data_IF_496126069801
#
_entry.id   IF_496126069801
#
_cell.length_a   1.000
_cell.length_b   1.000
_cell.length_c   1.000
_cell.angle_alpha   90.00
_cell.angle_beta   90.00
_cell.angle_gamma   90.00
#
_symmetry.space_group_name_H-M   'P 1'
#
loop_
_entity.id
_entity.type
_entity.pdbx_description
1 polymer ?
#
# COMPACT_ATOMS: atom_id res chain seq x y z
N UNK A 1 -8.32 45.27 3.09
CA UNK A 1 -9.71 45.57 2.03
C UNK A 1 -8.81 45.03 0.33
N UNK A 2 -10.15 44.18 0.25
CA UNK A 2 -9.74 44.11 -1.73
C UNK A 2 -8.40 44.51 -2.21
N UNK A 3 -8.49 42.95 -3.00
CA UNK A 3 -8.75 41.88 -3.85
C UNK A 3 -9.42 42.74 -5.27
N UNK A 4 -8.95 42.58 -6.59
CA UNK A 4 -9.71 41.86 -7.44
C UNK A 4 -9.76 42.55 -9.24
N UNK A 5 -9.23 41.02 -9.85
CA UNK A 5 -9.84 41.07 -11.27
C UNK A 5 -8.66 41.71 -12.10
N UNK A 6 -8.11 40.69 -13.31
CA UNK A 6 -8.66 40.95 -14.40
C UNK A 6 -8.85 39.46 -15.19
N UNK A 7 -9.70 38.81 -16.22
CA UNK A 7 -9.89 37.99 -16.65
C UNK A 7 -9.95 38.69 -18.39
N UNK A 8 -9.84 37.14 -19.27
CA UNK A 8 -10.45 37.29 -20.30
C UNK A 8 -9.82 37.64 -21.74
N UNK A 9 -8.97 37.04 -22.64
CA UNK A 9 -9.15 37.20 -24.08
C UNK A 9 -9.42 35.74 -24.72
N UNK A 10 -10.60 35.47 -25.00
CA UNK A 10 -11.37 34.68 -26.40
C UNK A 10 -10.99 35.16 -27.56
N UNK A 11 -11.24 34.27 -28.48
CA UNK A 11 -11.26 34.45 -29.92
C UNK A 11 -11.85 32.52 -30.67
N UNK A 12 -13.18 32.84 -30.94
CA UNK A 12 -13.92 31.58 -31.78
C UNK A 12 -13.42 31.88 -33.13
N UNK A 13 -13.47 30.82 -34.27
CA UNK A 13 -15.05 30.02 -34.67
C UNK A 13 -14.73 28.77 -35.42
N UNK A 14 -15.43 27.89 -34.89
CA UNK A 14 -16.28 27.40 -36.12
C UNK A 14 -16.01 26.11 -37.39
N UNK A 15 -16.46 25.08 -37.76
CA UNK A 15 -17.03 23.98 -37.97
C UNK A 15 -17.99 23.18 -37.70
N UNK A 16 -19.19 22.60 -37.88
CA UNK A 16 -20.00 21.52 -37.73
C UNK A 16 -19.88 20.42 -38.58
N UNK A 17 -19.53 19.53 -38.46
CA UNK A 17 -20.50 18.05 -39.38
C UNK A 17 -20.42 17.32 -38.43
N UNK A 18 -21.79 16.47 -37.94
CA UNK A 18 -22.68 15.77 -37.50
C UNK A 18 -22.58 14.26 -37.84
N UNK A 19 -22.66 13.40 -37.54
CA UNK A 19 -23.31 11.82 -37.34
C UNK A 19 -22.16 10.36 -37.52
N UNK A 20 -22.44 9.85 -36.63
CA UNK A 20 -21.97 8.70 -36.48
C UNK A 20 -21.74 7.47 -35.61
N UNK A 21 -22.67 7.36 -34.41
CA UNK A 21 -22.07 5.67 -34.04
C UNK A 21 -22.17 6.12 -32.48
N UNK A 22 -23.46 6.21 -31.79
CA UNK A 22 -23.75 5.95 -30.38
C UNK A 22 -22.62 4.02 -30.12
N UNK A 23 -21.48 4.30 -29.67
CA UNK A 23 -21.11 2.60 -29.16
C UNK A 23 -20.87 3.01 -27.62
N UNK A 24 -21.91 2.61 -26.90
CA UNK A 24 -22.31 2.32 -25.54
C UNK A 24 -21.63 1.40 -24.88
N UNK A 25 -20.18 1.64 -24.04
CA UNK A 25 -19.81 0.37 -23.42
C UNK A 25 -20.40 -0.64 -22.39
N UNK A 26 -20.07 -1.61 -22.43
CA UNK A 26 -21.33 -2.34 -21.53
C UNK A 26 -21.27 -2.13 -20.33
N UNK A 27 -22.21 -1.83 -19.05
CA UNK A 27 -22.09 -1.67 -17.94
C UNK A 27 -20.97 -2.51 -17.06
N UNK A 28 -20.09 -2.35 -15.80
CA UNK A 28 -20.17 -3.39 -15.00
C UNK A 28 -21.13 -4.09 -13.98
N UNK A 29 -21.04 -5.15 -13.90
CA UNK A 29 -22.26 -5.92 -13.38
C UNK A 29 -22.31 -5.16 -11.76
N UNK A 30 -23.81 -4.78 -11.90
CA UNK A 30 -23.73 -4.06 -10.45
C UNK A 30 -24.29 -5.42 -9.79
N UNK A 31 -24.22 -5.25 -8.19
CA UNK A 31 -24.53 -5.94 -6.76
C UNK A 31 -25.91 -5.02 -6.93
N UNK A 32 -27.61 -5.43 -6.47
CA UNK A 32 -28.09 -4.45 -6.14
C UNK A 32 -28.38 -3.27 -4.76
N UNK A 33 -28.49 -2.22 -4.73
CA UNK A 33 -29.06 -1.74 -3.54
C UNK A 33 -30.05 -1.79 -2.75
N UNK A 34 -31.03 -2.17 -2.11
CA UNK A 34 -31.69 -2.30 -1.35
C UNK A 34 -32.01 -0.67 -0.39
N UNK A 35 -33.43 -0.13 -0.40
CA UNK A 35 -33.98 1.30 -0.38
C UNK A 35 -33.06 2.00 0.91
N UNK A 36 -32.81 3.63 0.53
CA UNK A 36 -33.04 4.42 1.40
C UNK A 36 -34.73 4.56 1.61
N UNK A 37 -35.12 4.76 2.54
CA UNK A 37 -36.05 5.02 3.59
C UNK A 37 -36.18 6.36 3.86
N UNK A 38 -37.44 7.84 3.69
CA UNK A 38 -37.14 8.87 3.34
C UNK A 38 -37.30 9.54 5.22
N UNK A 39 -36.94 10.35 5.85
CA UNK A 39 -37.27 10.93 6.93
C UNK A 39 -38.86 11.89 6.56
N UNK A 40 -39.23 12.12 8.23
CA UNK A 40 -40.15 13.35 8.24
C UNK A 40 -40.82 13.45 9.55
N UNK A 41 -40.97 14.22 10.16
CA UNK A 41 -41.69 15.04 10.90
C UNK A 41 -41.29 14.61 12.46
N UNK A 42 -40.79 16.10 13.31
CA UNK A 42 -40.49 16.54 14.48
C UNK A 42 -42.16 16.88 15.02
N UNK A 43 -42.24 16.99 16.44
CA UNK A 43 -42.54 18.45 16.71
C UNK A 43 -41.57 18.39 18.15
N UNK A 44 -41.41 20.32 18.25
CA UNK A 44 -41.68 20.47 19.53
C UNK A 44 -40.70 20.63 21.14
N UNK A 45 -40.17 21.92 20.87
CA UNK A 45 -39.80 22.19 22.28
C UNK A 45 -39.57 21.94 23.60
N UNK A 46 -38.25 22.69 24.08
CA UNK A 46 -38.15 23.16 24.93
C UNK A 46 -36.72 23.98 25.81
N UNK A 47 -36.16 24.50 26.57
CA UNK A 47 -34.91 25.18 26.44
C UNK A 47 -34.87 24.90 27.90
N UNK A 48 -34.13 24.04 28.60
CA UNK A 48 -33.04 24.39 29.73
C UNK A 48 -31.40 24.28 29.73
N UNK A 49 -31.02 25.75 30.19
CA UNK A 49 -29.69 25.83 30.68
C UNK A 49 -29.25 24.79 31.43
N UNK A 50 -28.89 23.93 31.62
CA UNK A 50 -27.67 23.38 32.72
C UNK A 50 -26.42 22.85 32.18
N UNK A 51 -25.81 23.16 32.94
CA UNK A 51 -24.06 22.64 32.63
C UNK A 51 -23.82 21.40 32.62
N UNK A 52 -24.30 20.63 31.62
CA UNK A 52 -23.91 19.31 31.15
C UNK A 52 -22.28 19.45 31.02
N UNK A 53 -21.24 18.81 32.46
CA UNK A 53 -20.33 18.53 32.36
C UNK A 53 -20.11 17.20 31.59
N UNK A 54 -19.77 16.96 30.18
CA UNK A 54 -19.71 15.81 29.71
C UNK A 54 -18.84 15.24 30.29
N UNK A 55 -18.68 14.25 30.82
CA UNK A 55 -17.42 13.00 31.19
C UNK A 55 -17.42 12.48 29.55
N UNK A 56 -15.97 12.73 29.40
CA UNK A 56 -15.60 12.33 28.34
C UNK A 56 -15.60 11.18 28.52
N UNK A 57 -16.23 10.39 27.12
CA UNK A 57 -16.43 8.68 27.08
C UNK A 57 -14.75 8.16 27.70
N UNK A 58 -15.04 7.33 28.55
CA UNK A 58 -13.88 6.56 29.07
C UNK A 58 -13.33 6.02 27.32
N UNK A 59 -12.13 5.98 27.44
CA UNK A 59 -11.50 5.41 25.80
C UNK A 59 -11.73 4.08 25.41
N UNK A 60 -12.78 3.91 24.75
CA UNK A 60 -13.10 2.51 24.62
C UNK A 60 -11.73 2.12 24.01
N UNK A 61 -11.59 0.82 24.60
CA UNK A 61 -10.15 0.25 24.40
C UNK A 61 -9.87 -0.39 22.69
N UNK A 62 -8.61 -0.47 22.20
CA UNK A 62 -8.71 -0.53 21.07
C UNK A 62 -9.34 -1.36 20.27
N UNK A 63 -10.38 -1.52 19.45
CA UNK A 63 -11.03 -2.42 18.88
C UNK A 63 -9.83 -3.32 17.72
N UNK A 64 -8.58 -3.02 17.28
CA UNK A 64 -8.02 -3.17 16.65
C UNK A 64 -6.60 -3.77 17.17
N UNK A 65 -6.63 -5.31 16.95
CA UNK A 65 -5.82 -6.02 17.73
C UNK A 65 -4.46 -6.41 16.58
N UNK A 66 -2.71 -6.71 16.49
CA UNK A 66 -2.25 -7.71 15.48
C UNK A 66 -1.18 -8.24 16.61
N UNK A 67 -1.26 -9.61 15.96
CA UNK A 67 -0.05 -10.30 15.90
C UNK A 67 0.75 -10.46 14.97
N UNK A 68 2.28 -9.89 15.74
CA UNK A 68 3.12 -10.17 14.66
C UNK A 68 4.51 -10.94 14.83
N UNK A 69 4.54 -11.64 14.31
CA UNK A 69 5.97 -12.66 14.27
C UNK A 69 7.05 -12.06 13.61
N UNK A 70 8.49 -12.43 13.75
CA UNK A 70 9.16 -12.68 13.00
C UNK A 70 10.34 -13.42 13.39
N UNK A 71 10.48 -14.30 12.56
CA UNK A 71 11.45 -15.54 13.32
C UNK A 71 12.45 -15.36 12.00
N UNK A 72 13.80 -15.52 12.77
CA UNK A 72 15.33 -15.39 12.21
C UNK A 72 16.24 -16.06 12.51
N UNK A 73 16.00 -15.75 13.78
CA UNK A 73 17.02 -16.99 14.87
C UNK A 73 17.18 -18.63 14.93
N UNK A 74 17.21 -18.68 13.28
CA UNK A 74 17.06 -20.56 13.34
C UNK A 74 18.61 -20.91 13.67
N UNK A 75 18.34 -22.23 14.41
CA UNK A 75 19.57 -22.47 15.20
C UNK A 75 20.67 -23.24 14.26
N UNK A 76 20.16 -23.65 13.16
CA UNK A 76 20.74 -25.21 12.09
C UNK A 76 21.66 -24.13 11.06
N UNK A 77 21.49 -23.03 11.30
CA UNK A 77 21.77 -22.44 9.56
C UNK A 77 20.69 -21.75 8.54
N UNK A 78 20.77 -21.05 7.87
CA UNK A 78 19.59 -20.00 7.74
C UNK A 78 19.20 -19.26 8.03
N UNK A 79 19.46 -18.84 9.10
CA UNK A 79 19.06 -17.38 10.10
C UNK A 79 18.51 -16.03 8.74
N UNK A 80 17.65 -15.58 9.27
CA UNK A 80 16.82 -14.67 8.59
C UNK A 80 16.98 -13.38 9.49
N UNK A 81 17.94 -12.62 9.37
CA UNK A 81 18.57 -11.53 10.15
C UNK A 81 17.61 -10.27 9.67
N UNK A 82 16.70 -10.33 8.58
CA UNK A 82 15.67 -9.16 8.37
C UNK A 82 14.66 -9.64 8.74
N UNK A 83 14.12 -10.72 9.50
CA UNK A 83 12.70 -11.24 9.69
C UNK A 83 12.05 -10.46 11.24
N UNK A 84 13.35 -10.34 12.36
CA UNK A 84 12.61 -10.05 13.62
C UNK A 84 12.88 -8.44 13.62
N UNK A 85 13.73 -7.65 12.41
CA UNK A 85 13.60 -6.15 11.89
C UNK A 85 12.43 -5.92 11.44
N UNK A 86 11.58 -6.72 10.12
CA UNK A 86 10.87 -6.54 9.51
C UNK A 86 9.17 -6.45 10.20
N UNK A 87 9.72 -7.80 11.45
CA UNK A 87 8.23 -7.50 12.63
C UNK A 87 8.62 -6.18 13.21
N UNK A 88 9.42 -5.75 13.60
CA UNK A 88 9.56 -4.57 14.49
C UNK A 88 9.00 -3.33 13.39
N UNK A 89 9.49 -3.11 12.41
CA UNK A 89 8.96 -2.19 11.30
C UNK A 89 7.34 -2.30 11.32
N UNK A 90 6.78 -3.39 10.75
CA UNK A 90 5.36 -3.88 11.17
C UNK A 90 4.74 -3.04 12.34
N UNK A 91 4.92 -3.50 13.17
CA UNK A 91 4.49 -3.98 14.45
C UNK A 91 4.25 -2.12 15.12
N UNK A 92 5.75 -1.47 14.54
CA UNK A 92 5.63 0.08 14.59
C UNK A 92 4.43 0.90 14.03
N UNK A 93 4.71 0.55 12.84
CA UNK A 93 3.51 1.23 11.64
C UNK A 93 2.14 0.78 12.24
N UNK A 94 1.62 -0.14 12.93
CA UNK A 94 0.49 -0.57 13.00
C UNK A 94 0.21 -0.26 14.59
N UNK A 95 1.18 -0.12 15.42
CA UNK A 95 0.91 0.79 16.87
C UNK A 95 0.53 2.24 16.46
N UNK A 96 0.99 2.76 15.47
CA UNK A 96 0.92 4.39 14.88
C UNK A 96 -0.41 4.52 14.33
N UNK A 97 -1.08 3.30 13.91
CA UNK A 97 -2.62 3.26 13.49
C UNK A 97 -3.52 2.82 14.38
N UNK A 98 -2.89 2.50 15.43
CA UNK A 98 -3.79 2.74 16.68
C UNK A 98 -4.06 1.43 17.20
N UNK A 99 -3.29 0.20 16.62
CA UNK A 99 -3.63 -1.26 17.02
C UNK A 99 -2.84 -1.07 18.30
N UNK A 100 -3.26 -2.18 18.92
CA UNK A 100 -2.72 -2.94 20.32
C UNK A 100 -1.94 -3.84 19.70
N UNK A 101 -0.51 -3.79 19.37
CA UNK A 101 0.00 -5.30 18.70
C UNK A 101 0.82 -6.29 20.15
N UNK A 102 1.17 -7.54 19.52
CA UNK A 102 1.60 -8.20 20.59
C UNK A 102 2.83 -8.48 19.55
N UNK A 103 4.06 -8.36 19.79
CA UNK A 103 5.06 -8.55 18.23
C UNK A 103 5.92 -9.71 19.25
N UNK A 104 6.34 -10.79 18.86
CA UNK A 104 6.27 -12.00 18.86
C UNK A 104 8.20 -12.56 18.11
N UNK A 105 9.13 -12.51 18.95
CA UNK A 105 10.24 -12.83 18.09
C UNK A 105 10.90 -13.89 18.41
N UNK A 106 11.80 -14.75 17.20
CA UNK A 106 12.46 -15.42 17.29
C UNK A 106 11.50 -16.77 18.13
N UNK A 107 10.33 -17.04 17.93
CA UNK A 107 9.46 -18.26 18.53
C UNK A 107 9.62 -19.54 18.22
N UNK A 108 9.76 -20.51 19.05
CA UNK A 108 9.87 -21.79 19.04
C UNK A 108 8.30 -22.11 18.49
N UNK A 109 8.34 -23.40 18.32
CA UNK A 109 6.63 -24.27 18.09
C UNK A 109 5.85 -23.66 19.20
N UNK A 110 5.77 -24.35 20.64
CA UNK A 110 5.04 -23.86 21.78
C UNK A 110 5.09 -22.41 21.86
N UNK A 111 6.01 -21.57 22.31
CA UNK A 111 6.11 -19.58 22.18
C UNK A 111 4.86 -19.75 21.05
N UNK A 112 5.08 -19.62 19.71
CA UNK A 112 4.23 -19.24 18.83
C UNK A 112 2.93 -19.68 19.36
N UNK A 113 2.43 -20.77 19.72
CA UNK A 113 0.96 -21.44 20.14
C UNK A 113 0.29 -20.65 21.51
N UNK A 114 1.40 -20.30 22.11
CA UNK A 114 1.28 -19.50 23.28
C UNK A 114 0.71 -18.10 23.12
N UNK A 115 1.42 -17.65 22.24
CA UNK A 115 1.19 -16.21 21.60
C UNK A 115 -0.08 -15.81 20.98
N UNK A 116 -0.36 -17.17 19.96
CA UNK A 116 -1.60 -17.18 19.73
C UNK A 116 -2.90 -17.16 20.23
N UNK A 117 -2.60 -18.02 21.40
CA UNK A 117 -4.05 -18.15 22.71
C UNK A 117 -3.45 -16.81 23.31
N UNK A 118 -2.63 -16.39 24.05
CA UNK A 118 -2.83 -14.95 24.51
C UNK A 118 -3.43 -13.51 23.72
N UNK A 119 -3.18 -14.09 22.39
CA UNK A 119 -3.20 -12.88 21.47
C UNK A 119 -5.05 -13.43 21.08
N UNK A 120 -5.39 -14.38 20.77
CA UNK A 120 -7.02 -14.79 21.04
C UNK A 120 -7.66 -13.98 22.36
N UNK A 121 -6.99 -13.85 23.51
CA UNK A 121 -7.85 -13.51 25.20
C UNK A 121 -7.82 -12.29 24.85
N UNK A 122 -6.55 -11.23 24.30
CA UNK A 122 -6.72 -10.07 24.06
C UNK A 122 -7.45 -9.03 23.35
N UNK A 123 -7.61 -9.83 22.14
CA UNK A 123 -8.43 -9.46 21.11
C UNK A 123 -9.67 -9.64 21.04
N UNK A 124 -10.19 -10.40 22.19
CA UNK A 124 -11.27 -10.95 22.60
C UNK A 124 -12.71 -9.80 22.13
N UNK A 125 -13.68 -10.02 21.10
CA UNK A 125 -14.37 -8.90 20.66
C UNK A 125 -13.83 -7.50 19.75
N UNK A 126 -12.64 -8.22 19.28
CA UNK A 126 -12.10 -7.14 18.12
C UNK A 126 -12.98 -7.06 16.88
N UNK A 127 -12.93 -5.75 16.07
CA UNK A 127 -13.67 -5.56 15.23
C UNK A 127 -12.88 -5.95 14.23
N UNK A 128 -11.18 -5.77 14.15
CA UNK A 128 -10.53 -6.23 13.46
C UNK A 128 -9.03 -6.58 13.99
N UNK A 129 -8.78 -8.51 13.09
CA UNK A 129 -7.08 -8.54 14.03
C UNK A 129 -6.81 -8.63 12.82
N UNK A 130 -5.12 -8.63 12.86
CA UNK A 130 -4.33 -8.32 12.08
C UNK A 130 -3.29 -9.90 12.24
N UNK A 131 -2.55 -10.35 11.53
CA UNK A 131 -2.16 -11.34 12.01
C UNK A 131 -0.29 -10.89 10.63
N UNK A 132 0.55 -10.96 10.89
CA UNK A 132 2.05 -10.26 10.33
C UNK A 132 2.60 -11.78 11.01
N UNK A 133 3.38 -12.44 9.83
CA UNK A 133 4.57 -13.25 10.02
C UNK A 133 5.48 -13.12 9.23
N UNK A 134 6.98 -12.91 9.64
CA UNK A 134 7.86 -13.04 8.64
C UNK A 134 8.93 -14.24 9.20
N UNK A 135 9.46 -14.69 8.08
CA UNK A 135 10.41 -15.90 8.34
C UNK A 135 9.93 -16.90 7.26
N UNK A 136 10.65 -18.41 7.50
CA UNK A 136 10.56 -19.32 6.81
C UNK A 136 9.44 -20.17 6.71
N UNK A 137 9.12 -20.03 5.76
CA UNK A 137 7.80 -20.87 5.12
C UNK A 137 7.74 -21.93 3.70
N UNK A 138 6.88 -22.54 4.21
CA UNK A 138 6.81 -23.80 2.80
C UNK A 138 5.41 -23.31 2.06
N UNK A 139 5.46 -24.28 0.76
CA UNK A 139 3.91 -24.16 0.66
C UNK A 139 4.04 -25.71 -0.16
N UNK A 140 3.04 -26.62 0.09
CA UNK A 140 2.78 -27.74 -0.21
C UNK A 140 1.26 -28.73 -0.08
N UNK A 141 0.71 -29.30 -0.92
CA UNK A 141 -0.37 -30.09 -0.79
C UNK A 141 -1.67 -29.01 -0.23
N UNK A 142 -1.48 -27.86 -0.94
CA UNK A 142 -2.40 -26.70 -0.75
C UNK A 142 -2.28 -26.11 0.91
N UNK A 143 -1.09 -26.86 1.44
CA UNK A 143 -1.33 -25.91 2.85
C UNK A 143 0.16 -24.41 2.96
N UNK A 144 -0.30 -23.73 3.44
CA UNK A 144 1.33 -23.29 3.78
C UNK A 144 1.55 -23.45 5.06
N UNK A 145 3.28 -23.42 5.33
CA UNK A 145 3.44 -23.82 6.78
C UNK A 145 4.24 -22.64 7.22
N UNK A 146 4.26 -22.15 8.81
CA UNK A 146 5.04 -20.94 8.77
C UNK A 146 6.08 -21.59 10.07
N UNK A 147 7.38 -21.37 10.00
CA UNK A 147 8.51 -22.31 10.91
C UNK A 147 8.74 -21.12 12.01
N UNK A 148 9.01 -22.13 12.93
CA UNK A 148 9.40 -21.63 14.03
C UNK A 148 10.66 -21.68 14.16
N UNK A 149 11.41 -21.00 15.36
CA UNK A 149 13.09 -21.46 15.49
C UNK A 149 13.79 -22.14 15.88
N UNK A 150 13.17 -23.11 16.65
CA UNK A 150 13.47 -24.70 17.18
C UNK A 150 13.41 -25.86 16.19
N UNK A 151 13.61 -25.47 14.93
CA UNK A 151 14.14 -26.43 13.86
C UNK A 151 14.45 -27.38 14.44
N UNK A 152 14.63 -29.07 13.85
CA UNK A 152 15.40 -29.52 14.10
C UNK A 152 16.57 -30.10 13.27
N UNK A 153 16.04 -29.27 12.45
CA UNK A 153 17.45 -29.10 10.99
C UNK A 153 17.91 -28.37 10.54
N UNK A 154 18.68 -27.83 9.46
CA UNK A 154 18.29 -26.45 8.12
C UNK A 154 17.49 -26.14 7.54
N UNK A 155 16.96 -25.83 7.68
CA UNK A 155 15.84 -25.22 6.40
C UNK A 155 15.95 -26.19 4.98
N UNK A 156 17.35 -26.31 4.18
CA UNK A 156 17.83 -27.06 3.10
C UNK A 156 17.64 -28.29 3.44
N UNK A 157 17.67 -28.95 4.52
CA UNK A 157 17.36 -30.06 4.58
C UNK A 157 16.02 -30.98 5.54
N UNK A 158 14.94 -30.15 5.83
CA UNK A 158 13.84 -30.81 5.99
C UNK A 158 12.90 -31.32 4.99
N UNK A 159 12.63 -32.50 5.22
CA UNK A 159 11.64 -33.21 4.20
C UNK A 159 9.85 -32.35 4.18
N UNK A 160 9.02 -33.03 3.79
CA UNK A 160 7.66 -32.44 4.17
C UNK A 160 7.48 -33.01 5.09
N UNK A 161 7.54 -34.40 6.21
CA UNK A 161 7.26 -34.87 7.33
C UNK A 161 7.81 -33.80 8.24
N UNK A 162 8.64 -33.48 8.44
CA UNK A 162 9.82 -32.43 9.36
C UNK A 162 8.74 -31.08 9.12
N UNK A 163 8.64 -30.75 7.89
CA UNK A 163 7.85 -29.27 8.22
C UNK A 163 6.26 -29.39 8.44
N UNK A 164 5.63 -30.77 8.13
CA UNK A 164 4.85 -30.80 8.98
C UNK A 164 4.22 -30.97 10.76
N UNK A 165 5.46 -31.18 11.76
CA UNK A 165 5.75 -32.01 12.60
C UNK A 165 6.07 -30.92 13.57
N UNK A 166 6.56 -29.84 12.53
CA UNK A 166 7.38 -28.63 13.29
C UNK A 166 7.17 -27.44 12.89
N UNK A 167 5.73 -27.21 11.80
CA UNK A 167 5.60 -26.19 11.54
C UNK A 167 4.35 -25.84 11.69
N UNK A 168 3.72 -24.89 12.00
CA UNK A 168 2.53 -23.98 12.23
C UNK A 168 1.77 -23.96 11.15
N UNK A 169 0.52 -24.59 10.79
CA UNK A 169 -0.21 -24.55 9.93
C UNK A 169 -0.81 -23.44 9.30
N UNK A 170 -0.69 -22.62 8.24
CA UNK A 170 -1.69 -21.39 7.90
C UNK A 170 -2.91 -21.50 8.13
N UNK A 171 -3.57 -22.26 7.67
CA UNK A 171 -4.88 -22.34 7.07
C UNK A 171 -5.76 -22.51 8.88
N UNK A 172 -5.15 -23.57 9.94
CA UNK A 172 -5.23 -23.71 10.79
C UNK A 172 -5.20 -22.25 11.76
N UNK A 173 -4.37 -21.65 11.35
CA UNK A 173 -4.27 -20.24 12.57
C UNK A 173 -4.90 -19.20 12.15
N UNK A 174 -5.22 -19.06 10.59
CA UNK A 174 -6.54 -17.97 10.02
C UNK A 174 -7.63 -18.75 10.35
N UNK A 175 -7.86 -19.46 10.15
CA UNK A 175 -9.47 -19.96 10.76
C UNK A 175 -9.29 -19.88 12.61
N UNK A 176 -8.40 -20.58 13.39
CA UNK A 176 -8.81 -20.18 14.62
C UNK A 176 -8.92 -18.65 14.87
N UNK A 177 -8.20 -17.33 14.39
CA UNK A 177 -7.60 -16.35 14.96
C UNK A 177 -9.41 -15.58 14.10
N UNK A 178 -9.92 -16.24 12.65
CA UNK A 178 -11.12 -15.32 12.19
C UNK A 178 -12.27 -15.48 12.89
N UNK A 179 -12.26 -16.33 14.03
CA UNK A 179 -13.25 -16.84 15.05
C UNK A 179 -13.62 -15.57 16.02
N UNK A 180 -14.72 -15.18 16.05
CA UNK A 180 -15.22 -13.65 17.04
C UNK A 180 -14.70 -12.67 16.83
N UNK A 181 -14.31 -12.22 15.50
CA UNK A 181 -13.99 -10.83 15.01
C UNK A 181 -14.63 -11.15 13.20
N UNK A 182 -15.35 -9.73 13.37
CA UNK A 182 -16.01 -9.44 11.89
C UNK A 182 -14.78 -9.37 10.51
N UNK A 183 -13.28 -8.77 10.93
CA UNK A 183 -12.15 -8.89 10.08
C UNK A 183 -10.76 -9.63 10.25
N UNK A 184 -10.33 -10.56 9.68
CA UNK A 184 -8.80 -10.86 9.73
C UNK A 184 -8.17 -10.46 8.52
N UNK A 185 -7.06 -9.93 8.86
CA UNK A 185 -5.67 -9.62 7.80
C UNK A 185 -4.71 -10.67 8.18
N UNK A 186 -4.44 -11.40 6.90
CA UNK A 186 -3.40 -12.08 7.73
C UNK A 186 -2.31 -11.86 6.32
N UNK A 187 -1.16 -11.50 7.09
CA UNK A 187 0.32 -11.02 5.81
C UNK A 187 1.02 -11.84 6.39
N UNK A 188 1.64 -12.63 5.26
CA UNK A 188 3.15 -13.56 5.44
C UNK A 188 3.69 -13.05 4.34
N UNK A 189 5.00 -12.93 4.89
CA UNK A 189 6.28 -12.49 4.23
C UNK A 189 7.34 -13.69 4.57
N UNK A 190 7.13 -14.75 3.28
CA UNK A 190 8.06 -15.71 3.41
C UNK A 190 7.76 -16.34 1.99
N UNK A 191 8.79 -17.52 1.96
CA UNK A 191 8.98 -18.15 0.89
C UNK A 191 7.58 -19.06 0.42
N UNK A 192 7.10 -19.17 -0.63
CA UNK A 192 5.86 -20.36 -0.87
C UNK A 192 6.46 -21.93 -1.99
N UNK A 193 7.48 -22.29 -0.96
CA UNK A 193 8.22 -22.93 -2.50
C UNK A 193 8.13 -24.56 -1.24
N UNK A 194 8.09 -25.26 -2.01
CA UNK A 194 8.09 -27.09 -1.20
C UNK A 194 9.80 -26.73 -0.67
N UNK A 195 9.64 -28.02 0.49
CA UNK A 195 10.90 -28.22 0.95
C UNK A 195 12.12 -28.64 0.07
N UNK A 196 13.23 -28.47 0.04
CA UNK A 196 14.03 -28.87 -0.98
C UNK A 196 14.58 -30.32 -1.11
N UNK A 197 14.26 -31.50 0.53
CA UNK A 197 14.39 -32.42 0.28
C UNK A 197 12.84 -32.95 -0.04
N UNK A 198 12.49 -33.99 -0.81
CA UNK A 198 11.38 -34.45 -1.77
C UNK A 198 10.96 -33.18 -2.86
N UNK A 199 12.05 -33.12 -3.46
CA UNK A 199 11.61 -32.13 -5.07
C UNK A 199 10.47 -33.24 -6.37
N UNK A 200 9.74 -33.44 -5.65
CA UNK A 200 8.55 -33.84 -6.62
C UNK A 200 7.89 -31.86 -6.56
N UNK A 201 8.63 -30.65 -7.66
CA UNK A 201 7.31 -29.87 -7.77
C UNK A 201 6.13 -30.59 -7.94
N UNK A 202 5.08 -30.52 -6.76
CA UNK A 202 3.98 -30.77 -7.09
C UNK A 202 3.42 -29.16 -7.83
N UNK A 203 3.15 -29.13 -9.08
CA UNK A 203 2.51 -27.62 -9.79
C UNK A 203 1.80 -27.22 -8.06
N UNK A 204 2.22 -26.03 -8.06
CA UNK A 204 0.98 -24.51 -7.59
C UNK A 204 -0.27 -25.09 -7.52
N UNK A 205 -0.97 -25.98 -6.94
CA UNK A 205 -2.01 -26.81 -6.54
C UNK A 205 -2.61 -26.36 -5.74
N UNK A 206 -3.50 -25.56 -5.91
CA UNK A 206 -4.79 -24.79 -5.21
C UNK A 206 -4.01 -23.99 -3.82
N UNK A 207 -4.81 -22.58 -4.51
CA UNK A 207 -4.79 -21.36 -3.33
C UNK A 207 -6.00 -21.55 -2.07
N UNK A 208 -5.50 -21.48 -1.00
CA UNK A 208 -6.15 -21.52 0.12
C UNK A 208 -7.29 -20.09 -0.36
N UNK A 209 -8.50 -20.53 -0.20
CA UNK A 209 -9.72 -19.76 -0.34
C UNK A 209 -9.81 -19.25 1.22
N UNK A 210 -9.71 -18.27 1.71
CA UNK A 210 -10.01 -17.89 3.17
C UNK A 210 -11.12 -18.43 3.45
N UNK A 211 -11.88 -18.03 4.77
CA UNK A 211 -13.14 -17.64 5.28
C UNK A 211 -13.76 -16.23 4.77
N UNK A 212 -14.80 -16.03 4.78
CA UNK A 212 -15.59 -14.93 5.01
C UNK A 212 -15.42 -14.15 5.92
N UNK A 213 -15.00 -12.50 5.24
CA UNK A 213 -14.24 -11.26 6.38
C UNK A 213 -12.75 -12.24 6.71
N UNK A 214 -12.06 -12.64 5.89
CA UNK A 214 -10.64 -12.99 5.62
C UNK A 214 -10.22 -12.41 4.46
N UNK A 215 -8.77 -11.74 4.75
CA UNK A 215 -8.06 -11.37 3.98
C UNK A 215 -6.74 -11.79 3.85
N UNK A 216 -6.07 -12.49 3.23
CA UNK A 216 -4.90 -13.62 3.32
C UNK A 216 -3.80 -12.37 1.61
N UNK A 217 -2.91 -12.08 2.85
CA UNK A 217 -1.54 -11.40 1.88
C UNK A 217 -0.32 -12.12 2.19
N UNK A 218 0.05 -12.35 1.04
CA UNK A 218 1.58 -12.10 0.63
C UNK A 218 2.62 -12.10 0.33
N UNK A 219 4.06 -12.03 0.24
CA UNK A 219 5.08 -11.11 -0.46
C UNK A 219 5.25 -11.86 -1.42
N UNK A 220 5.12 -12.94 -1.63
CA UNK A 220 5.13 -13.52 -3.45
C UNK A 220 3.77 -14.44 -3.61
N UNK A 221 4.07 -14.53 -5.19
CA UNK A 221 3.12 -15.53 -5.51
C UNK A 221 3.35 -16.89 -5.20
N UNK A 222 2.23 -18.38 -5.36
CA UNK A 222 2.46 -19.06 -5.33
C UNK A 222 3.78 -20.21 -6.24
N UNK A 223 4.39 -20.70 -5.47
CA UNK A 223 5.34 -21.40 -5.51
C UNK A 223 6.96 -20.41 -6.14
N UNK A 224 6.79 -19.48 -5.47
CA UNK A 224 8.10 -17.79 -5.67
C UNK A 224 9.15 -18.00 -4.05
N UNK A 225 9.79 -17.22 -4.71
CA UNK A 225 10.51 -16.81 -3.16
C UNK A 225 10.48 -15.14 -2.70
N UNK A 226 10.55 -14.92 -1.65
CA UNK A 226 9.91 -14.14 -0.93
C UNK A 226 11.57 -13.26 -0.76
N UNK A 227 11.74 -11.85 -1.32
CA UNK A 227 13.39 -11.58 -0.97
C UNK A 227 13.44 -11.10 0.65
N UNK A 228 14.68 -11.22 1.27
CA UNK A 228 14.99 -10.58 2.57
C UNK A 228 15.50 -9.43 2.81
N UNK A 229 16.18 -9.16 1.47
CA UNK A 229 16.66 -8.02 1.56
C UNK A 229 16.26 -6.87 0.19
N UNK A 230 16.55 -5.82 0.40
CA UNK A 230 16.17 -4.48 -0.70
C UNK A 230 17.55 -4.43 -1.06
N UNK A 231 18.91 -4.73 -0.99
CA UNK A 231 19.96 -4.04 -1.41
C UNK A 231 20.96 -4.98 -2.54
N UNK A 232 19.73 -5.88 -2.88
CA UNK A 232 20.37 -6.52 -4.39
C UNK A 232 19.47 -5.79 -5.37
N UNK A 233 18.77 -4.89 -4.76
CA UNK A 233 17.71 -3.57 -5.35
C UNK A 233 18.35 -1.92 -5.62
N UNK A 234 19.75 -1.91 -4.80
CA UNK A 234 20.02 -0.69 -4.98
C UNK A 234 19.42 0.57 -3.74
N UNK A 235 18.42 -0.68 -2.69
CA UNK A 235 18.63 0.74 -1.82
C UNK A 235 19.37 -0.11 -0.38
N UNK A 236 20.02 0.95 0.20
CA UNK A 236 20.59 0.68 1.52
C UNK A 236 19.71 0.25 2.85
N UNK A 237 18.77 -0.33 2.35
CA UNK A 237 17.88 -0.73 3.66
C UNK A 237 17.77 -2.64 3.99
N UNK A 238 18.05 -3.04 5.17
CA UNK A 238 18.03 -4.47 5.68
C UNK A 238 16.31 -4.69 5.83
N UNK A 239 15.73 -4.70 5.45
CA UNK A 239 14.16 -4.78 5.08
C UNK A 239 14.04 -5.80 4.12
N UNK A 240 12.89 -6.58 3.93
CA UNK A 240 11.93 -7.58 3.07
C UNK A 240 11.52 -5.81 1.80
N UNK A 241 12.01 -6.51 0.72
CA UNK A 241 10.75 -5.21 0.21
C UNK A 241 9.45 -5.12 0.00
N UNK A 242 8.39 -6.24 0.95
CA UNK A 242 7.24 -6.10 0.77
C UNK A 242 6.92 -6.00 2.40
N UNK A 243 7.62 -5.71 3.10
CA UNK A 243 7.50 -5.11 4.42
C UNK A 243 7.93 -3.78 4.58
N UNK A 244 8.96 -3.46 3.69
CA UNK A 244 9.22 -1.93 3.95
C UNK A 244 8.43 -1.31 3.07
N UNK A 245 7.73 -1.10 1.75
CA UNK A 245 7.14 -0.50 1.24
C UNK A 245 5.87 -0.63 1.70
N UNK A 246 4.86 -1.93 2.38
CA UNK A 246 3.51 -2.11 3.41
C UNK A 246 3.86 -1.21 4.44
N UNK A 247 4.88 -0.73 4.56
CA UNK A 247 5.33 0.19 6.40
C UNK A 247 5.01 1.22 5.88
N UNK A 248 5.58 1.76 4.74
CA UNK A 248 5.40 3.11 4.13
C UNK A 248 4.18 3.66 3.75
N UNK A 249 3.05 2.08 3.21
CA UNK A 249 1.66 2.76 2.64
C UNK A 249 0.86 2.66 4.27
N UNK A 250 1.53 1.82 5.35
CA UNK A 250 0.99 2.11 6.61
C UNK A 250 0.98 3.27 7.31
N UNK A 251 1.76 4.31 6.69
CA UNK A 251 2.19 5.04 7.41
C UNK A 251 1.83 6.42 6.61
N UNK A 252 1.48 6.12 5.70
CA UNK A 252 0.83 7.36 4.75
C UNK A 252 -0.18 7.45 5.41
N UNK A 253 -1.16 8.85 5.53
CA UNK A 253 -2.06 9.67 5.79
C UNK A 253 -3.41 9.37 5.24
N UNK A 254 -3.07 9.11 3.38
CA UNK A 254 -3.80 8.84 2.28
C UNK A 254 -4.39 7.52 2.32
N UNK A 255 -3.84 6.82 3.09
CA UNK A 255 -3.66 5.76 2.65
C UNK A 255 -5.02 5.09 3.39
N UNK A 256 -6.48 4.99 3.53
CA UNK A 256 -7.09 4.81 4.35
C UNK A 256 -7.87 3.51 4.72
N UNK A 257 -7.53 2.57 3.59
CA UNK A 257 -8.18 0.87 3.80
C UNK A 257 -6.83 0.09 3.60
N UNK A 258 -7.02 -1.33 3.38
CA UNK A 258 -5.80 -2.28 3.51
C UNK A 258 -5.60 -2.72 2.29
N UNK A 259 -6.93 -2.83 1.17
CA UNK A 259 -6.82 -2.20 -0.29
C UNK A 259 -5.64 -1.53 -1.03
N UNK A 260 -5.77 -0.13 -0.15
CA UNK A 260 -5.00 0.58 -0.95
C UNK A 260 -3.64 0.32 -0.11
N UNK A 261 -3.45 0.01 0.78
CA UNK A 261 -2.02 -0.43 1.10
C UNK A 261 -1.27 -1.61 0.55
N UNK A 262 -2.12 -2.84 0.33
CA UNK A 262 -1.52 -3.57 -0.12
C UNK A 262 -1.35 -3.47 -1.61
N UNK A 263 -2.07 -3.05 -2.66
CA UNK A 263 -1.68 -2.40 -3.46
C UNK A 263 -0.44 -1.15 -3.70
N UNK A 264 -0.26 -0.51 -2.92
CA UNK A 264 0.18 0.56 -3.12
C UNK A 264 2.15 -0.07 -2.87
N UNK A 265 2.38 -1.37 -1.71
CA UNK A 265 3.27 -1.91 -1.43
C UNK A 265 3.57 -3.25 -3.04
N UNK A 266 2.66 -3.86 -3.42
CA UNK A 266 2.33 -4.62 -4.39
C UNK A 266 3.01 -3.81 -5.67
N UNK A 267 2.70 -2.63 -5.82
CA UNK A 267 3.57 -2.11 -7.72
C UNK A 267 4.87 -1.76 -7.02
N UNK A 268 4.89 -1.14 -5.54
CA UNK A 268 6.40 -0.76 -6.12
C UNK A 268 7.59 -1.91 -5.70
N UNK A 269 6.97 -3.15 -5.00
CA UNK A 269 7.81 -4.81 -5.21
C UNK A 269 7.64 -4.82 -6.35
N UNK A 270 6.70 -5.07 -7.52
CA UNK A 270 7.12 -5.55 -8.56
C UNK A 270 8.09 -5.15 -9.37
N UNK A 271 7.80 -3.65 -9.30
CA UNK A 271 8.27 -2.80 -10.14
C UNK A 271 9.91 -2.65 -9.96
N UNK A 272 10.59 -2.30 -8.55
CA UNK A 272 11.85 -2.31 -8.11
C UNK A 272 12.28 -3.69 -8.58
N UNK A 273 11.87 -4.40 -8.02
CA UNK A 273 12.49 -6.53 -8.54
C UNK A 273 12.28 -7.04 -9.97
N UNK A 274 11.99 -5.43 -10.46
CA UNK A 274 11.34 -6.41 -11.98
C UNK A 274 10.88 -7.47 -12.05
N UNK A 275 9.73 -7.83 -11.11
CA UNK A 275 8.80 -8.88 -11.38
C UNK A 275 9.43 -10.01 -10.74
N UNK A 276 10.66 -10.49 -10.13
CA UNK A 276 11.29 -10.99 -9.31
C UNK A 276 10.57 -11.56 -8.33
N UNK A 277 9.94 -10.45 -7.84
CA UNK A 277 8.90 -10.80 -6.26
C UNK A 277 7.22 -10.37 -6.89
N UNK A 278 6.64 -11.08 -6.27
CA UNK A 278 5.26 -10.81 -7.06
C UNK A 278 4.29 -11.12 -5.71
N UNK A 279 3.93 -9.87 -5.21
CA UNK A 279 2.80 -10.09 -3.95
C UNK A 279 1.34 -10.16 -4.49
N UNK A 280 0.54 -10.71 -3.55
CA UNK A 280 -0.67 -12.09 -4.00
C UNK A 280 -1.52 -11.81 -2.80
N UNK A 281 -3.02 -12.02 -3.09
CA UNK A 281 -3.57 -11.65 -2.39
C UNK A 281 -5.27 -12.25 -2.97
N UNK A 282 -5.57 -13.06 -1.63
CA UNK A 282 -7.06 -13.43 -1.72
C UNK A 282 -7.65 -12.63 -0.65
N UNK A 283 -8.65 -12.22 -0.82
CA UNK A 283 -9.72 -11.56 -0.10
C UNK A 283 -11.06 -11.80 -0.24
N UNK A 284 -12.06 -12.55 0.89
CA UNK A 284 -13.31 -12.68 0.67
C UNK A 284 -13.92 -11.79 1.89
N UNK A 285 -14.07 -10.60 1.41
CA UNK A 285 -15.00 -9.66 2.10
C UNK A 285 -15.68 -8.61 1.35
N UNK A 286 -16.82 -8.22 1.70
CA UNK A 286 -17.91 -7.33 1.56
C UNK A 286 -17.47 -5.97 1.10
N UNK A 287 -16.57 -5.33 2.45
CA UNK A 287 -15.26 -4.19 1.69
C UNK A 287 -14.17 -4.65 2.56
N UNK A 288 -13.46 -3.89 1.73
CA UNK A 288 -11.92 -3.90 2.61
C UNK A 288 -11.98 -2.90 4.31
N UNK A 289 -11.61 -3.37 5.37
CA UNK A 289 -11.47 -2.86 6.38
C UNK A 289 -10.03 -1.52 6.42
N UNK A 290 -10.80 -0.13 7.19
CA UNK A 290 -9.88 0.85 7.36
C UNK A 290 -8.84 0.56 8.13
N UNK A 291 -7.75 1.21 7.67
CA UNK A 291 -6.74 0.69 8.51
C UNK A 291 -6.66 1.85 9.76
N UNK A 292 -7.17 2.16 10.20
CA UNK A 292 -7.17 3.30 11.61
C UNK A 292 -7.17 5.03 11.49
N UNK A 293 -7.07 5.71 11.99
CA UNK A 293 -6.53 7.59 11.84
C UNK A 293 -4.95 6.97 12.37
N UNK A 294 -4.44 8.01 11.86
CA UNK A 294 -3.08 8.39 12.47
C UNK A 294 -3.18 9.39 13.37
N UNK A 295 -2.78 9.59 14.73
CA UNK A 295 -2.99 10.72 15.40
C UNK A 295 -3.00 11.63 14.74
N UNK A 296 -3.24 13.14 14.85
CA UNK A 296 -2.65 14.47 15.01
C UNK A 296 -1.36 14.61 15.03
N UNK A 297 -0.43 14.89 13.83
CA UNK A 297 1.13 15.28 14.67
C UNK A 297 1.07 16.71 15.43
N UNK A 298 1.33 15.75 16.37
CA UNK A 298 1.41 16.33 17.91
C UNK A 298 2.90 16.39 19.12
N UNK A 299 3.25 15.48 18.20
CA UNK A 299 4.67 14.46 18.79
C UNK A 299 6.05 15.49 18.49
N UNK A 300 6.40 16.45 18.71
CA UNK A 300 7.83 17.10 18.41
C UNK A 300 9.13 16.15 18.93
N UNK A 301 9.49 15.04 19.30
CA UNK A 301 10.15 13.64 19.69
C UNK A 301 10.46 12.60 19.33
N UNK A 302 10.19 12.66 18.26
CA UNK A 302 10.12 11.16 17.15
C UNK A 302 11.57 12.03 16.42
N UNK A 303 12.57 12.39 16.96
CA UNK A 303 13.80 12.94 16.18
C UNK A 303 14.62 11.69 15.34
N UNK A 304 14.58 11.77 13.98
CA UNK A 304 15.25 10.93 13.13
C UNK A 304 15.26 11.62 12.21
N UNK A 305 16.06 12.17 11.35
CA UNK A 305 16.08 13.06 9.95
C UNK A 305 15.53 14.04 9.38
N UNK A 306 15.52 15.37 9.79
CA UNK A 306 14.82 16.65 9.80
C UNK A 306 15.19 17.02 8.66
N UNK A 307 14.11 17.33 7.79
CA UNK A 307 14.48 18.17 6.53
C UNK A 307 14.52 19.18 6.80
N UNK A 308 14.50 20.46 5.24
CA UNK A 308 14.65 21.80 5.31
C UNK A 308 13.38 22.88 6.31
N UNK A 309 12.61 21.89 6.48
CA UNK A 309 11.39 22.85 7.11
C UNK A 309 10.99 22.12 8.22
N UNK A 310 11.83 21.24 9.02
CA UNK A 310 11.60 20.62 10.19
C UNK A 310 10.65 19.35 10.42
N UNK A 311 10.10 19.01 9.02
CA UNK A 311 9.14 18.05 8.81
C UNK A 311 9.96 16.62 8.74
N UNK A 312 9.75 15.64 9.22
CA UNK A 312 10.10 14.26 9.54
C UNK A 312 9.32 13.35 8.27
N UNK A 313 10.30 12.74 7.46
CA UNK A 313 9.86 11.72 6.37
C UNK A 313 10.85 10.45 6.60
N UNK A 314 9.76 9.66 6.94
CA UNK A 314 10.51 8.08 7.24
C UNK A 314 11.28 7.68 6.05
N UNK A 315 12.66 6.64 6.37
CA UNK A 315 13.19 6.22 5.81
C UNK A 315 12.62 5.42 4.15
N UNK A 316 11.65 4.43 4.59
CA UNK A 316 10.61 4.05 3.47
C UNK A 316 9.98 4.75 2.59
N UNK A 317 9.24 5.82 3.20
CA UNK A 317 8.48 6.79 2.07
C UNK A 317 9.45 7.71 1.14
N UNK A 318 10.97 7.88 1.59
CA UNK A 318 11.91 8.78 1.31
C UNK A 318 12.63 7.66 -0.13
N UNK A 319 12.40 6.53 0.58
CA UNK A 319 13.42 5.37 -0.50
C UNK A 319 11.92 5.63 -1.67
N UNK A 320 10.80 5.05 -1.38
CA UNK A 320 9.76 4.97 -2.30
C UNK A 320 9.73 6.20 -3.18
N UNK A 321 10.17 7.69 -2.61
CA UNK A 321 9.55 8.65 -2.90
C UNK A 321 10.92 9.29 -4.54
N UNK A 322 12.44 8.60 -3.87
CA UNK A 322 13.40 8.72 -4.87
C UNK A 322 13.04 7.91 -5.88
N UNK A 323 12.88 7.02 -5.85
CA UNK A 323 12.76 5.66 -6.81
C UNK A 323 11.67 5.84 -8.06
N UNK A 324 10.35 6.49 -7.04
CA UNK A 324 9.31 7.22 -8.21
C UNK A 324 9.86 8.69 -9.11
N UNK A 325 10.64 9.07 -8.40
CA UNK A 325 11.39 10.44 -8.84
C UNK A 325 12.47 10.50 -10.19
N UNK A 326 12.84 9.33 -9.88
CA UNK A 326 14.17 8.61 -11.30
C UNK A 326 13.26 7.91 -12.41
N UNK A 327 11.92 7.59 -11.88
CA UNK A 327 11.44 6.58 -13.28
C UNK A 327 10.57 7.93 -13.75
N UNK A 328 10.01 8.98 -13.14
CA UNK A 328 9.36 10.06 -13.61
C UNK A 328 10.56 10.53 -14.83
N UNK A 329 11.95 10.88 -14.00
CA UNK A 329 12.96 11.95 -14.91
C UNK A 329 13.13 11.26 -15.65
N UNK A 330 13.12 9.62 -15.63
CA UNK A 330 13.74 9.16 -16.95
C UNK A 330 12.84 9.15 -17.73
N UNK A 331 11.81 8.83 -17.76
CA UNK A 331 9.85 8.99 -18.80
C UNK A 331 10.47 10.79 -19.41
N UNK A 332 10.29 11.41 -18.67
CA UNK A 332 10.71 12.86 -19.17
C UNK A 332 11.94 13.23 -19.98
N UNK A 333 12.92 12.57 -19.88
CA UNK A 333 14.31 12.50 -20.70
C UNK A 333 13.95 11.82 -21.99
N UNK A 334 13.20 10.74 -21.84
CA UNK A 334 12.89 9.87 -23.13
C UNK A 334 11.88 10.45 -23.88
N UNK A 335 10.94 11.41 -23.26
CA UNK A 335 10.14 12.20 -23.66
C UNK A 335 10.55 13.05 -24.81
N UNK A 336 11.63 13.86 -24.20
CA UNK A 336 12.30 14.71 -24.52
C UNK A 336 13.74 14.81 -25.78
N UNK A 337 14.01 13.32 -25.71
CA UNK A 337 15.15 12.75 -26.87
C UNK A 337 14.26 12.88 -27.98
N UNK A 338 14.81 13.81 -29.19
CA UNK A 338 14.50 13.76 -30.50
C UNK A 338 15.06 12.86 -31.22
N UNK A 339 15.97 12.14 -30.74
CA UNK A 339 16.92 10.90 -31.39
C UNK A 339 15.79 9.45 -31.11
N UNK A 340 14.82 9.14 -30.22
CA UNK A 340 13.60 8.25 -29.90
C UNK A 340 12.65 8.81 -30.56
N UNK A 341 12.13 7.87 -31.82
CA UNK A 341 10.96 8.02 -32.55
C UNK A 341 9.44 7.12 -31.51
N UNK A 342 8.51 8.14 -32.03
CA UNK A 342 7.38 7.40 -30.96
C UNK A 342 7.58 5.81 -31.48
N UNK A 343 7.63 5.63 -32.83
CA UNK A 343 7.43 4.36 -32.87
C UNK A 343 8.34 3.30 -32.49
N UNK A 344 10.07 3.81 -31.87
CA UNK A 344 10.61 2.89 -31.22
C UNK A 344 10.06 3.07 -29.85
N UNK A 345 9.68 4.43 -28.93
CA UNK A 345 9.27 3.96 -28.07
C UNK A 345 7.90 2.82 -28.02
N UNK A 346 7.45 2.71 -28.50
CA UNK A 346 6.13 1.89 -29.24
C UNK A 346 7.04 0.76 -28.70
N UNK A 347 7.61 0.26 -29.63
CA UNK A 347 8.44 -0.94 -29.09
C UNK A 347 9.01 -1.60 -28.04
N UNK A 348 9.74 -0.63 -27.52
CA UNK A 348 10.13 -0.76 -26.25
C UNK A 348 8.66 -0.90 -25.36
N UNK A 349 7.43 -0.14 -25.14
CA UNK A 349 6.67 -0.25 -24.27
C UNK A 349 6.04 -1.48 -24.38
N UNK A 350 5.74 -2.30 -25.94
CA UNK A 350 5.40 -3.55 -25.62
C UNK A 350 6.18 -4.41 -25.37
N UNK A 351 7.66 -4.04 -25.02
CA UNK A 351 8.60 -5.01 -24.38
C UNK A 351 8.32 -4.83 -22.83
N UNK A 352 7.53 -4.02 -22.62
CA UNK A 352 6.87 -3.84 -21.10
C UNK A 352 8.03 -2.84 -20.51
N UNK A 353 8.17 -2.11 -21.13
CA UNK A 353 9.42 -0.64 -20.58
C UNK A 353 8.04 0.21 -20.10
N UNK A 354 7.70 0.53 -19.13
CA UNK A 354 6.65 1.70 -18.82
C UNK A 354 7.43 2.49 -18.84
N UNK A 355 8.47 3.47 -18.80
CA UNK A 355 9.02 4.84 -19.11
C UNK A 355 9.04 4.77 -20.41
N UNK A 356 9.16 3.95 -21.24
CA UNK A 356 8.84 4.54 -22.53
C UNK A 356 7.40 4.81 -22.85
N UNK A 357 6.55 3.88 -21.86
CA UNK A 357 5.02 3.99 -22.38
C UNK A 357 4.69 5.27 -21.32
N UNK A 358 5.08 5.49 -20.89
CA UNK A 358 4.93 6.90 -20.28
C UNK A 358 5.28 7.98 -20.42
N UNK A 359 6.06 8.19 -21.60
CA UNK A 359 7.11 8.96 -21.97
C UNK A 359 6.07 9.24 -23.63
N UNK A 360 5.67 8.31 -24.35
CA UNK A 360 4.49 8.34 -25.03
C UNK A 360 3.10 9.40 -24.80
N UNK A 361 2.76 8.74 -23.25
CA UNK A 361 1.65 9.20 -22.82
C UNK A 361 1.74 11.12 -23.08
N UNK A 362 3.49 11.51 -22.20
CA UNK A 362 3.51 12.77 -22.25
C UNK A 362 3.95 13.27 -23.46
N UNK A 363 4.29 12.98 -24.32
CA UNK A 363 4.42 13.50 -26.13
C UNK A 363 2.82 13.59 -26.07
N UNK A 364 1.64 12.92 -26.21
CA UNK A 364 0.57 13.07 -26.31
C UNK A 364 -0.16 14.14 -25.92
N UNK A 365 0.03 14.35 -24.70
CA UNK A 365 -0.89 15.17 -23.56
C UNK A 365 0.08 16.91 -24.43
N UNK A 366 1.56 16.64 -24.78
CA UNK A 366 2.43 17.97 -25.22
C UNK A 366 1.60 18.46 -26.25
N UNK A 367 1.18 17.48 -27.33
CA UNK A 367 0.49 17.65 -28.26
C UNK A 367 -0.61 17.73 -28.66
N UNK A 368 -1.90 17.84 -27.36
CA UNK A 368 -3.02 17.81 -27.37
C UNK A 368 -4.02 16.88 -27.31
N UNK A 369 -3.31 15.56 -28.18
CA UNK A 369 -4.10 14.64 -27.69
C UNK A 369 -4.37 14.08 -26.79
N UNK A 370 -5.36 14.58 -26.12
CA UNK A 370 -5.77 14.29 -24.36
C UNK A 370 -6.48 12.90 -24.90
N UNK A 371 -7.18 12.41 -25.36
CA UNK A 371 -7.81 11.02 -25.45
C UNK A 371 -7.09 10.03 -25.40
N UNK A 372 -5.94 10.05 -26.37
CA UNK A 372 -4.68 9.20 -26.15
C UNK A 372 -3.64 9.35 -25.00
N UNK A 373 -3.61 10.57 -24.17
CA UNK A 373 -3.00 10.81 -23.38
C UNK A 373 -3.80 9.91 -22.16
N UNK A 374 -5.04 10.12 -22.09
CA UNK A 374 -5.76 9.53 -21.04
C UNK A 374 -5.77 7.29 -21.17
N UNK A 375 -5.76 7.03 -22.11
CA UNK A 375 -5.79 6.11 -22.44
C UNK A 375 -4.31 5.15 -22.11
N UNK A 376 -3.41 6.38 -22.14
CA UNK A 376 -1.73 5.62 -22.04
C UNK A 376 -1.73 5.80 -20.39
N UNK A 377 -1.97 6.38 -19.75
CA UNK A 377 -1.62 6.83 -18.24
C UNK A 377 -2.87 6.31 -17.80
N UNK A 378 -3.88 5.62 -18.17
CA UNK A 378 -4.58 4.58 -17.76
C UNK A 378 -4.28 3.48 -17.49
N UNK A 379 -3.69 2.92 -18.43
CA UNK A 379 -3.18 1.72 -18.49
C UNK A 379 -2.11 1.50 -17.30
N UNK A 380 -1.27 2.20 -17.19
CA UNK A 380 -0.10 2.46 -16.62
C UNK A 380 -0.48 2.69 -15.16
N UNK A 381 -1.37 3.60 -14.85
CA UNK A 381 -2.02 3.68 -13.53
C UNK A 381 -2.41 2.95 -12.88
N UNK A 382 -3.28 2.32 -13.65
CA UNK A 382 -4.00 0.54 -13.09
C UNK A 382 -2.75 -0.70 -13.08
N UNK A 383 -2.00 -0.29 -13.75
CA UNK A 383 -0.49 -1.17 -13.81
C UNK A 383 0.31 -0.76 -12.41
N UNK A 384 -0.08 0.14 -11.56
CA UNK A 384 0.81 0.26 -10.52
C UNK A 384 1.53 1.56 -10.75
N UNK A 385 1.90 1.82 -12.43
CA UNK A 385 2.64 3.06 -12.27
C UNK A 385 2.72 4.73 -11.35
N UNK A 386 3.39 5.01 -10.72
CA UNK A 386 2.89 6.00 -9.47
C UNK A 386 3.34 7.41 -10.33
N UNK A 387 3.81 7.29 -11.07
CA UNK A 387 4.57 8.55 -11.98
C UNK A 387 2.54 8.90 -13.04
N UNK A 388 2.70 7.68 -13.45
CA UNK A 388 1.54 7.21 -14.38
C UNK A 388 -0.05 8.35 -13.71
N UNK A 389 0.04 7.52 -12.26
CA UNK A 389 -1.11 7.93 -11.44
C UNK A 389 -0.93 9.47 -11.25
N UNK A 390 0.07 10.21 -10.78
CA UNK A 390 0.37 11.49 -10.94
C UNK A 390 -0.28 11.95 -11.81
N UNK A 391 -0.10 11.82 -12.79
CA UNK A 391 -0.09 12.40 -14.52
C UNK A 391 -1.61 12.50 -14.55
N UNK A 392 -2.37 11.15 -14.63
CA UNK A 392 -3.43 10.74 -15.27
C UNK A 392 -4.53 11.93 -14.20
N UNK A 393 -4.08 11.70 -12.78
CA UNK A 393 -5.02 12.88 -11.93
C UNK A 393 -4.82 14.22 -11.84
N UNK A 394 -3.70 14.45 -12.41
CA UNK A 394 -3.64 15.87 -13.03
C UNK A 394 -4.58 16.15 -14.28
N UNK A 395 -4.21 15.11 -15.18
CA UNK A 395 -4.72 15.34 -16.47
C UNK A 395 -6.54 15.19 -16.47
N UNK A 396 -7.29 14.23 -15.45
CA UNK A 396 -8.56 14.47 -15.11
C UNK A 396 -9.31 15.41 -14.71
N UNK A 397 -8.63 15.87 -13.65
CA UNK A 397 -8.59 17.31 -12.73
C UNK A 397 -9.04 18.19 -13.78
N UNK A 398 -7.51 18.70 -14.22
CA UNK A 398 -7.55 19.56 -16.10
C UNK A 398 -8.98 19.71 -16.60
N UNK A 399 -9.55 19.05 -16.55
CA UNK A 399 -10.50 18.54 -17.34
C UNK A 399 -11.81 18.19 -17.02
N UNK A 400 -11.80 18.58 -15.48
CA UNK A 400 -12.88 17.97 -14.18
C UNK A 400 -13.55 16.88 -14.91
N UNK A 401 -12.92 16.22 -15.46
CA UNK A 401 -13.52 15.02 -15.85
C UNK A 401 -13.97 13.77 -14.75
N UNK A 402 -15.24 13.30 -15.37
CA UNK A 402 -16.77 12.45 -14.79
C UNK A 402 -16.53 12.50 -13.20
N UNK A 403 -16.50 13.29 -12.75
CA UNK A 403 -16.82 14.23 -11.50
C UNK A 403 -16.77 15.61 -11.36
N UNK A 404 -17.60 16.59 -10.89
CA UNK A 404 -17.52 18.01 -10.72
C UNK A 404 -16.78 17.96 -9.38
N UNK A 405 -16.14 17.23 -9.03
CA UNK A 405 -15.89 17.51 -7.51
C UNK A 405 -14.19 16.80 -7.37
N UNK A 406 -13.84 16.20 -8.16
CA UNK A 406 -12.78 15.43 -8.50
C UNK A 406 -11.84 14.50 -7.69
N UNK A 407 -13.07 13.67 -7.52
CA UNK A 407 -12.87 12.34 -6.59
C UNK A 407 -12.19 11.50 -7.30
N UNK A 408 -11.90 10.95 -9.17
CA UNK A 408 -11.63 10.17 -9.80
C UNK A 408 -9.64 10.58 -9.47
N UNK A 409 -9.53 12.13 -9.83
CA UNK A 409 -8.31 12.76 -9.69
C UNK A 409 -7.39 12.83 -8.37
N UNK A 410 -8.64 12.56 -7.24
CA UNK A 410 -7.70 12.65 -6.19
C UNK A 410 -7.36 11.02 -5.62
N UNK A 411 -8.52 10.15 -5.91
CA UNK A 411 -8.02 8.69 -5.66
C UNK A 411 -6.46 8.09 -6.25
N UNK A 412 -5.92 8.53 -7.57
CA UNK A 412 -5.22 8.22 -8.33
C UNK A 412 -4.19 9.31 -7.70
N UNK A 413 -4.39 10.65 -6.86
CA UNK A 413 -3.26 10.97 -6.23
C UNK A 413 -2.74 10.50 -4.84
N UNK A 414 -3.79 9.81 -4.17
CA UNK A 414 -3.87 8.78 -2.94
C UNK A 414 -3.21 7.75 -3.25
N UNK A 415 -3.27 6.85 -4.09
CA UNK A 415 -2.38 5.85 -4.35
C UNK A 415 -1.40 6.30 -4.83
N UNK A 416 -0.80 7.15 -5.80
CA UNK A 416 0.33 7.86 -5.95
C UNK A 416 1.39 8.45 -4.80
N UNK A 417 0.66 9.32 -4.21
CA UNK A 417 1.22 9.65 -2.81
C UNK A 417 1.36 8.54 -1.23
N UNK A 418 0.98 7.38 -1.71
CA UNK A 418 1.13 6.21 -0.86
C UNK A 418 2.25 5.56 -1.43
N UNK A 419 2.75 5.66 -2.87
CA UNK A 419 3.83 5.26 -2.88
C UNK A 419 5.35 5.82 -2.99
N UNK A 420 5.32 7.24 -2.36
CA UNK A 420 5.93 8.03 -2.05
C UNK A 420 6.08 9.21 -2.56
N UNK A 421 4.98 9.46 -4.26
CA UNK A 421 5.08 10.83 -4.84
C UNK A 421 5.07 11.66 -3.86
N UNK A 422 5.61 12.79 -3.45
CA UNK A 422 5.33 13.79 -2.60
C UNK A 422 4.52 15.47 -3.72
N UNK A 423 4.83 15.03 -4.84
CA UNK A 423 4.02 15.89 -5.96
C UNK A 423 2.36 16.13 -5.68
N UNK A 424 1.99 14.28 -5.91
CA UNK A 424 0.65 13.71 -5.87
C UNK A 424 0.36 14.20 -4.07
N UNK A 425 1.21 14.37 -3.25
CA UNK A 425 0.68 14.84 -2.18
C UNK A 425 -0.01 15.97 -1.78
N UNK A 426 1.25 16.90 -2.79
CA UNK A 426 0.74 18.75 -2.79
C UNK A 426 -0.07 18.60 -3.62
N UNK A 427 -0.74 17.89 -4.84
CA UNK A 427 -1.65 17.96 -5.38
C UNK A 427 -3.29 17.88 -4.48
N UNK A 428 -3.25 16.86 -3.82
CA UNK A 428 -4.09 16.63 -2.59
C UNK A 428 -4.82 17.39 -2.01
N UNK A 429 -3.44 18.72 -1.48
CA UNK A 429 -3.51 19.43 -0.62
C UNK A 429 -4.39 20.27 -0.90
N UNK A 430 -3.68 20.68 -2.18
CA UNK A 430 -4.50 21.73 -3.15
C UNK A 430 -5.77 21.64 -3.64
N UNK A 431 -5.98 20.38 -3.53
CA UNK A 431 -7.54 20.06 -4.05
C UNK A 431 -8.27 19.55 -2.65
N UNK A 432 -8.18 20.00 -1.46
CA UNK A 432 -8.93 20.18 -0.29
C UNK A 432 -9.70 20.76 -0.06
N UNK A 433 -11.14 21.05 0.41
CA UNK A 433 -11.75 22.10 0.70
C UNK A 433 -11.78 22.06 2.36
N UNK A 434 -10.66 21.85 2.73
CA UNK A 434 -10.42 22.08 4.54
C UNK A 434 -9.86 22.92 4.83
N UNK A 435 -9.63 23.57 5.86
CA UNK A 435 -8.70 24.25 6.68
C UNK A 435 -7.21 25.07 5.91
N UNK A 436 -7.26 25.97 6.03
CA UNK A 436 -6.15 26.48 4.62
C UNK A 436 -5.00 26.07 5.39
N UNK A 437 -4.59 26.16 6.56
CA UNK A 437 -3.34 25.82 7.66
C UNK A 437 -3.05 24.32 7.52
N UNK A 438 -4.10 23.89 7.35
CA UNK A 438 -3.82 22.18 7.30
C UNK A 438 -3.67 21.82 6.25
N UNK A 439 -4.25 22.53 5.30
CA UNK A 439 -3.86 22.19 3.55
C UNK A 439 -2.66 22.61 3.15
N UNK A 440 -2.02 23.68 4.07
CA UNK A 440 -0.44 24.72 3.45
C UNK A 440 -0.07 23.56 3.78
N UNK A 441 0.21 23.48 5.29
CA UNK A 441 1.01 22.37 5.82
C UNK A 441 1.24 21.36 5.34
N UNK A 442 0.28 19.93 4.84
CA UNK A 442 0.98 18.78 3.63
C UNK A 442 0.84 18.99 2.86
N UNK A 443 0.95 20.49 1.78
CA UNK A 443 1.48 20.89 0.81
C UNK A 443 3.27 21.29 0.99
N UNK A 444 3.01 21.82 2.05
CA UNK A 444 5.03 22.00 2.06
C UNK A 444 5.43 20.87 2.55
N UNK A 445 4.74 19.78 3.16
CA UNK A 445 4.89 18.35 3.04
C UNK A 445 5.15 17.70 1.88
N UNK A 446 4.82 17.81 1.09
CA UNK A 446 4.46 17.21 -0.47
C UNK A 446 5.86 17.71 -1.09
N UNK A 447 6.15 19.28 -0.51
CA UNK A 447 7.20 19.51 -1.93
C UNK A 447 8.40 19.33 -1.10
N UNK A 448 8.69 19.06 0.23
CA UNK A 448 9.71 18.30 0.84
C UNK A 448 10.23 17.28 0.72
N UNK A 449 9.03 16.23 0.52
CA UNK A 449 9.04 14.99 -0.28
C UNK A 449 9.89 15.06 -1.86
N UNK A 450 9.39 15.69 -2.83
CA UNK A 450 9.68 16.23 -3.61
C UNK A 450 10.68 16.54 -3.91
N UNK A 451 11.62 17.20 -3.21
CA UNK A 451 13.02 17.98 -2.92
C UNK A 451 13.95 17.20 -2.92
N UNK A 452 13.25 16.33 -1.47
CA UNK A 452 14.20 14.86 -0.85
C UNK A 452 14.49 13.73 -2.13
N UNK A 453 13.61 13.45 -2.55
CA UNK A 453 13.48 13.06 -3.87
C UNK A 453 14.61 12.83 -4.74
N UNK A 454 14.91 14.11 -4.86
CA UNK A 454 15.82 14.71 -5.84
C UNK A 454 17.45 15.46 -5.06
N UNK A 455 17.27 15.00 -4.25
CA UNK A 455 18.38 15.16 -2.93
C UNK A 455 19.74 13.80 -3.20
N UNK A 456 20.79 14.61 -3.39
CA UNK A 456 21.69 13.36 -3.33
C UNK A 456 21.83 12.87 -2.20
N UNK A 457 21.99 11.51 -2.43
CA UNK A 457 22.46 10.39 -1.01
C UNK A 457 23.60 10.70 -0.32
N UNK A 458 23.44 10.97 0.56
CA UNK A 458 24.81 11.81 1.62
C UNK A 458 25.29 13.05 1.63
N UNK A 459 24.00 14.24 1.13
CA UNK A 459 23.96 15.61 2.02
C UNK A 459 24.06 15.88 4.10
N UNK A 460 23.65 14.35 4.27
CA UNK A 460 23.04 14.43 5.79
C UNK A 460 24.16 13.49 6.82
N UNK A 461 25.18 13.33 7.11
CA UNK A 461 25.70 12.73 7.94
C UNK A 461 27.43 13.10 7.56
N UNK A 462 27.49 14.27 8.29
CA UNK A 462 29.28 14.11 9.07
C UNK A 462 28.50 14.88 10.17
N UNK A 463 29.40 14.47 11.74
CA UNK A 463 29.10 14.83 12.69
C UNK A 463 28.84 16.31 13.63
#
# INVERSE_FOLDING_TARGET
MLIRWLAIALFATLAACEAGGSMTPPPPRAVPPAPLASAANAPGAAQASGRSTTLAPASAGSRRYALVFGNGAYAHGDALAGAPRDAALIASALRERGYEVLLAVDRDLDGMREDVAAFEAMSAGAELRVLYFAGHGFEFEHANYLMPVDLPAAIGKLDRQAVRNNGVRLDELVWTLGQGTPALVAIIDACRVAPARGLQAARALGELSPARGTILAYATAPGRVALDSLRSYGVDADHSPYSYFLASALRSREVASWDQAFLSAASIVMQQTHGAQQPWMNAQVDRFPQLGALPASTDPARAGTTTLLGLEITPERRAAGRYWARQAQLARTLAQDGSRTDASLEEQAARGDANAALALATRSWERGDTADALRRLEGLARAGHAAARTDLGTLLHSLKASDSEGHVARYWWQLASAQGIGEARAKLALAGNGDDEAAMMEFMRGLVETHEAFAPAGAGADP
#
